data_IF_005153999417
#
_entry.id   IF_005153999417
#
_cell.length_a   1.000
_cell.length_b   1.000
_cell.length_c   1.000
_cell.angle_alpha   90.00
_cell.angle_beta   90.00
_cell.angle_gamma   90.00
#
_symmetry.space_group_name_H-M   'P 1'
#
loop_
_entity.id
_entity.type
_entity.pdbx_description
1 polymer ?
#
# COMPACT_ATOMS: atom_id res chain seq x y z
N UNK A 1 -33.98 6.57 11.77
CA UNK A 1 -32.81 6.86 11.34
C UNK A 1 -32.19 5.92 11.89
N UNK A 2 -31.37 5.22 11.24
CA UNK A 2 -30.69 3.81 11.57
C UNK A 2 -29.29 4.16 11.07
N UNK A 3 -28.47 4.42 11.91
CA UNK A 3 -26.55 4.93 11.26
C UNK A 3 -26.40 3.61 11.30
N UNK A 4 -25.89 3.17 10.26
CA UNK A 4 -25.17 2.18 9.78
C UNK A 4 -24.00 2.18 10.63
N UNK A 5 -23.58 1.14 11.60
CA UNK A 5 -22.05 1.18 11.50
C UNK A 5 -21.17 0.69 10.67
N UNK A 6 -19.84 1.61 11.00
CA UNK A 6 -18.68 1.82 10.06
C UNK A 6 -17.80 0.36 10.30
N UNK A 7 -17.93 -0.04 9.32
CA UNK A 7 -16.97 -1.64 9.42
C UNK A 7 -15.40 -0.82 8.46
N UNK A 8 -14.26 -1.01 9.20
CA UNK A 8 -13.13 -1.39 9.21
C UNK A 8 -12.77 -1.37 8.24
N UNK A 9 -11.71 -1.12 7.01
CA UNK A 9 -11.22 -1.76 5.69
C UNK A 9 -10.29 -3.18 5.84
N UNK A 10 -10.25 -3.67 4.69
CA UNK A 10 -10.00 -4.99 5.07
C UNK A 10 -8.77 -4.96 3.58
N UNK A 11 -7.76 -5.39 4.49
CA UNK A 11 -6.45 -5.60 3.41
C UNK A 11 -6.13 -6.86 3.43
N UNK A 12 -5.25 -6.48 2.07
CA UNK A 12 -4.63 -7.71 1.71
C UNK A 12 -3.45 -7.47 0.91
N UNK A 13 -2.30 -8.52 1.78
CA UNK A 13 -0.84 -8.46 1.38
C UNK A 13 -0.82 -8.35 0.37
N UNK A 14 -0.01 -7.13 -0.42
CA UNK A 14 0.71 -7.18 -1.53
C UNK A 14 1.87 -7.88 -2.38
N UNK A 15 1.76 -8.29 -3.41
CA UNK A 15 3.51 -9.16 -3.69
C UNK A 15 4.17 -8.70 -5.34
N UNK A 16 5.45 -7.69 -5.40
CA UNK A 16 5.28 -7.65 -6.64
C UNK A 16 7.35 -8.20 -6.77
N UNK A 17 7.47 -8.10 -8.30
CA UNK A 17 9.12 -8.93 -8.75
C UNK A 17 9.02 -7.87 -9.88
N UNK A 18 10.54 -7.53 -9.75
CA UNK A 18 11.50 -6.55 -10.67
C UNK A 18 12.69 -7.39 -10.41
N UNK A 19 13.51 -6.98 -11.67
CA UNK A 19 14.72 -7.54 -12.21
C UNK A 19 15.67 -6.40 -11.28
N UNK A 20 16.60 -7.04 -10.84
CA UNK A 20 17.79 -6.60 -9.51
C UNK A 20 17.96 -4.76 -10.14
N UNK A 21 18.00 -4.03 -9.72
CA UNK A 21 18.34 -2.67 -9.54
C UNK A 21 17.21 -1.94 -10.63
N UNK A 22 16.20 -2.29 -10.84
CA UNK A 22 14.90 -2.14 -11.66
C UNK A 22 13.78 -1.53 -10.70
N UNK A 23 13.07 -0.28 -10.98
CA UNK A 23 12.30 -0.23 -10.20
C UNK A 23 11.06 -0.85 -10.50
N UNK A 24 9.81 -0.68 -9.44
CA UNK A 24 8.75 -1.60 -9.58
C UNK A 24 7.59 -0.34 -8.91
N UNK A 25 6.58 -0.46 -9.65
CA UNK A 25 5.37 -0.04 -9.48
C UNK A 25 4.48 -1.15 -8.55
N UNK A 26 4.16 -0.66 -7.34
CA UNK A 26 3.29 -1.31 -6.73
C UNK A 26 1.83 -0.23 -6.61
N UNK A 27 0.69 -0.76 -6.54
CA UNK A 27 -0.64 -0.61 -6.24
C UNK A 27 -1.31 -1.00 -4.97
N UNK A 28 -0.77 -0.40 -4.13
CA UNK A 28 -1.25 -0.96 -2.76
C UNK A 28 -2.64 -0.99 -2.35
N UNK A 29 -3.21 -0.23 -3.02
CA UNK A 29 -5.27 -0.39 -2.58
C UNK A 29 -5.45 -1.38 -3.44
N UNK A 30 -5.18 -2.15 -4.24
CA UNK A 30 -5.60 -2.93 -6.24
C UNK A 30 -6.11 -3.97 -5.01
N UNK A 31 -6.09 -4.49 -4.38
CA UNK A 31 -7.17 -6.12 -3.75
C UNK A 31 -7.41 -5.56 -2.52
N UNK A 32 -7.51 -4.52 -1.99
CA UNK A 32 -8.08 -3.97 -0.51
C UNK A 32 -9.33 -3.64 -1.13
N UNK A 33 -10.43 -3.41 -0.15
CA UNK A 33 -11.66 -3.62 0.35
C UNK A 33 -12.36 -2.62 1.48
N UNK A 34 -13.26 -2.05 1.07
CA UNK A 34 -13.95 -1.90 2.56
C UNK A 34 -15.90 -2.55 2.69
N UNK A 35 -16.15 -2.96 3.43
CA UNK A 35 -17.56 -3.69 3.61
C UNK A 35 -18.89 -2.78 3.27
N UNK A 36 -18.13 -0.93 3.38
CA UNK A 36 -19.95 -0.80 3.59
C UNK A 36 -19.62 0.39 2.08
N UNK A 37 -18.42 0.28 1.36
CA UNK A 37 -18.08 0.55 0.18
C UNK A 37 -17.66 1.86 0.09
N UNK A 38 -17.23 2.20 1.16
CA UNK A 38 -16.53 3.80 1.34
C UNK A 38 -14.78 3.46 0.60
N UNK A 39 -14.79 5.01 0.36
CA UNK A 39 -13.32 5.06 -0.46
C UNK A 39 -12.16 4.84 0.53
N UNK A 40 -11.39 4.09 0.46
CA UNK A 40 -10.16 3.66 1.10
C UNK A 40 -8.92 4.28 0.23
N UNK A 41 -8.22 4.63 1.38
CA UNK A 41 -6.98 5.51 1.40
C UNK A 41 -5.66 4.88 2.16
N UNK A 42 -4.06 4.37 1.68
CA UNK A 42 -3.32 4.24 2.60
C UNK A 42 -2.79 5.83 3.09
N UNK A 43 -1.94 5.36 4.47
CA UNK A 43 -1.55 6.47 5.51
C UNK A 43 -0.16 6.14 6.04
N UNK A 44 0.80 7.00 5.50
CA UNK A 44 1.95 6.95 6.39
C UNK A 44 3.02 7.00 4.89
N UNK A 45 4.32 6.53 4.88
CA UNK A 45 4.93 6.23 3.90
C UNK A 45 6.28 5.15 4.03
N UNK A 46 5.58 3.95 3.21
CA UNK A 46 6.09 2.60 3.59
C UNK A 46 8.08 3.03 3.43
N UNK A 47 8.18 2.72 4.62
CA UNK A 47 9.51 2.58 4.38
C UNK A 47 10.11 1.15 4.10
N UNK A 48 11.36 1.44 3.03
CA UNK A 48 12.35 0.12 2.56
C UNK A 48 13.11 0.07 3.53
N UNK A 49 13.90 -1.26 3.75
CA UNK A 49 15.03 -1.43 4.45
C UNK A 49 16.51 -1.94 2.89
N UNK A 50 15.89 -1.40 1.52
CA UNK A 50 17.05 -1.66 0.81
C UNK A 50 16.51 -1.38 0.01
N UNK A 51 16.44 0.01 0.00
CA UNK A 51 16.08 1.09 -1.17
C UNK A 51 15.47 2.00 -0.29
N UNK A 52 14.43 3.17 -1.19
CA UNK A 52 13.64 3.58 -0.98
C UNK A 52 12.52 3.96 -1.75
N UNK A 53 11.04 4.46 -1.07
CA UNK A 53 10.18 4.39 -1.94
C UNK A 53 9.00 5.71 -2.12
N UNK A 54 8.98 6.22 -3.30
CA UNK A 54 8.12 7.13 -3.95
C UNK A 54 6.60 6.63 -3.50
N UNK A 55 6.23 7.82 -3.06
CA UNK A 55 4.29 7.49 -3.08
C UNK A 55 3.61 8.55 -3.87
N UNK A 56 3.11 8.02 -4.41
CA UNK A 56 1.62 8.65 -5.99
C UNK A 56 0.40 9.00 -5.02
N UNK A 57 0.49 10.42 -5.91
CA UNK A 57 -1.10 10.97 -5.36
C UNK A 57 -2.62 9.71 -5.92
N UNK A 58 -2.05 9.05 -6.41
CA UNK A 58 -3.41 7.90 -7.31
C UNK A 58 -3.15 6.82 -6.36
N UNK A 59 -2.40 6.48 -5.32
CA UNK A 59 -2.42 5.56 -4.50
C UNK A 59 -1.52 4.22 -4.67
N UNK A 60 -0.36 4.72 -5.45
CA UNK A 60 0.69 3.86 -5.70
C UNK A 60 1.88 4.12 -5.33
N UNK A 61 2.93 3.22 -5.35
CA UNK A 61 3.65 3.56 -4.70
C UNK A 61 5.17 3.19 -6.02
N UNK A 62 6.57 3.91 -6.17
CA UNK A 62 7.39 3.25 -6.98
C UNK A 62 8.31 2.67 -5.87
N UNK A 63 8.92 1.63 -5.75
CA UNK A 63 10.17 1.47 -5.25
C UNK A 63 11.13 1.23 -5.93
N UNK A 64 12.11 1.68 -5.03
CA UNK A 64 13.43 1.94 -5.92
C UNK A 64 14.17 1.36 -4.91
N UNK A 65 15.25 -0.26 -5.48
CA UNK A 65 15.84 -0.53 -4.98
C UNK A 65 17.10 -0.49 -4.83
N UNK A 66 17.69 -1.02 -3.54
CA UNK A 66 19.41 -0.13 -3.83
C UNK A 66 20.12 -1.33 -4.66
N UNK A 67 21.07 0.07 -5.67
CA UNK A 67 22.31 -0.64 -6.38
C UNK A 67 22.60 -2.10 -6.31
N UNK A 68 22.19 -3.28 -7.04
CA UNK A 68 22.76 -4.71 -6.63
C UNK A 68 21.89 -5.23 -5.48
N UNK A 69 20.70 -4.97 -4.94
CA UNK A 69 20.04 -5.81 -3.73
C UNK A 69 19.30 -6.68 -4.68
N UNK A 70 19.41 -8.00 -4.45
CA UNK A 70 18.87 -9.62 -4.46
C UNK A 70 18.24 -10.04 -2.84
N UNK A 71 17.01 -10.22 -2.99
CA UNK A 71 16.09 -10.59 -2.29
C UNK A 71 15.06 -10.08 -1.96
N UNK A 72 14.22 -10.25 -0.58
CA UNK A 72 12.74 -9.67 -0.73
C UNK A 72 13.04 -8.61 0.53
N UNK A 73 12.78 -7.36 -0.14
CA UNK A 73 11.70 -6.25 1.19
C UNK A 73 10.73 -6.39 1.46
N UNK A 74 10.34 -5.62 2.59
CA UNK A 74 9.05 -5.69 3.07
C UNK A 74 8.86 -4.57 3.62
N UNK A 75 7.79 -3.77 3.04
CA UNK A 75 7.24 -2.56 4.22
C UNK A 75 5.79 -2.60 4.53
N UNK A 76 5.70 -1.79 5.55
CA UNK A 76 4.43 -2.28 6.64
C UNK A 76 3.73 -0.77 5.77
N UNK A 77 2.35 -0.79 5.34
CA UNK A 77 1.41 0.51 5.65
C UNK A 77 -0.10 0.26 6.47
N UNK A 78 -0.45 1.17 6.67
CA UNK A 78 -1.71 1.12 6.94
C UNK A 78 -2.67 2.03 5.95
N UNK A 79 -4.01 1.33 6.23
CA UNK A 79 -5.46 1.64 5.17
C UNK A 79 -6.18 2.22 6.35
N UNK A 80 -7.12 3.32 5.64
CA UNK A 80 -8.09 3.65 6.29
C UNK A 80 -9.06 4.36 5.58
N UNK A 81 -10.49 4.07 5.69
CA UNK A 81 -11.60 4.54 5.17
C UNK A 81 -12.20 6.44 5.69
N UNK A 82 -12.70 6.87 4.90
CA UNK A 82 -13.31 8.25 5.32
C UNK A 82 -14.20 8.40 6.46
N UNK A 83 -14.38 7.54 7.12
CA UNK A 83 -15.18 7.70 8.42
C UNK A 83 -13.91 7.50 10.07
N UNK A 84 -12.57 6.72 9.05
CA UNK A 84 -11.61 6.55 10.33
C UNK A 84 -11.37 5.70 11.18
N UNK A 85 -11.94 4.45 10.31
CA UNK A 85 -11.59 3.26 11.03
C UNK A 85 -10.73 2.22 10.10
#
# INVERSE_FOLDING_TARGET
>A
MTTIPNDPPIAVNDEATTAVGTDVIINLLGNDSDPDGDSIHFYGVPTANHGWVETHPDGTITYHPDPGFEGVDTFEYTIQDANGA
#
